data_IF_840569246150
#
_entry.id   IF_840569246150
#
_cell.length_a   1.000
_cell.length_b   1.000
_cell.length_c   1.000
_cell.angle_alpha   90.00
_cell.angle_beta   90.00
_cell.angle_gamma   90.00
#
_symmetry.space_group_name_H-M   'P 1'
#
loop_
_entity.id
_entity.type
_entity.pdbx_description
1 polymer ?
#
# COMPACT_ATOMS: atom_id res chain seq x y z
N UNK A 1 -10.60 10.49 -2.31
CA UNK A 1 -9.93 10.88 -1.60
C UNK A 1 -8.13 10.77 -1.48
N UNK A 2 -7.74 11.66 -0.90
CA UNK A 2 -5.96 11.40 -0.94
C UNK A 2 -5.45 11.63 0.51
N UNK A 3 -4.82 10.66 0.73
CA UNK A 3 -3.79 10.45 2.18
C UNK A 3 -2.22 10.46 1.81
N UNK A 4 -1.38 11.80 2.29
CA UNK A 4 -0.20 11.86 2.28
C UNK A 4 0.50 11.29 3.86
N UNK A 5 0.97 9.90 3.38
CA UNK A 5 1.31 9.54 4.94
C UNK A 5 2.89 8.23 5.22
N UNK A 6 2.84 7.58 5.97
CA UNK A 6 4.44 6.91 6.32
C UNK A 6 3.99 5.23 5.95
N UNK A 7 4.80 4.67 4.98
CA UNK A 7 4.98 3.56 4.47
C UNK A 7 3.77 2.58 5.92
N UNK A 8 4.00 2.45 6.66
CA UNK A 8 3.31 1.44 7.84
C UNK A 8 1.67 1.83 7.88
N UNK A 9 1.29 3.24 7.33
CA UNK A 9 -0.07 3.46 7.96
C UNK A 9 -0.51 3.38 6.54
N UNK A 10 0.13 3.50 5.01
CA UNK A 10 -0.77 2.84 3.92
C UNK A 10 -0.92 1.35 4.14
N UNK A 11 0.24 0.73 4.64
CA UNK A 11 -0.40 -0.67 5.02
C UNK A 11 -1.25 -0.93 5.81
N UNK A 12 -1.44 -0.20 6.96
CA UNK A 12 -2.73 -0.86 8.12
C UNK A 12 -4.03 -0.02 7.10
N UNK A 13 -4.19 1.23 6.83
CA UNK A 13 -5.39 1.57 5.97
C UNK A 13 -5.81 0.91 4.90
N UNK A 14 -4.68 0.30 4.07
CA UNK A 14 -4.92 -0.79 2.92
C UNK A 14 -5.57 -1.52 3.27
N UNK A 15 -5.32 -2.81 4.23
CA UNK A 15 -5.77 -3.30 5.07
C UNK A 15 -6.83 -3.28 5.55
N UNK A 16 -7.11 -2.53 6.27
CA UNK A 16 -8.78 -2.34 6.71
C UNK A 16 -9.36 -2.42 5.41
N UNK A 17 -9.18 -1.16 4.57
CA UNK A 17 -10.49 -0.59 3.49
C UNK A 17 -10.32 -1.87 2.73
N UNK A 18 -9.45 -2.93 2.67
CA UNK A 18 -9.61 -4.17 2.17
C UNK A 18 -10.51 -5.44 3.05
N UNK A 19 -10.79 -5.05 4.05
CA UNK A 19 -11.03 -6.17 5.15
C UNK A 19 -10.19 -7.62 5.54
N UNK A 20 -9.01 -7.13 5.72
CA UNK A 20 -7.87 -7.94 6.04
C UNK A 20 -7.29 -8.06 7.33
N UNK A 21 -7.07 -8.97 7.92
CA UNK A 21 -7.07 -8.41 9.52
C UNK A 21 -5.55 -7.80 9.82
N UNK A 22 -5.04 -7.30 10.83
CA UNK A 22 -4.17 -6.52 11.03
C UNK A 22 -3.29 -7.45 11.84
N UNK A 23 -1.88 -6.98 10.69
CA UNK A 23 -0.84 -7.98 11.23
C UNK A 23 -0.30 -6.97 12.19
N UNK A 24 0.45 -7.48 13.20
CA UNK A 24 1.21 -7.09 13.91
C UNK A 24 2.99 -7.28 13.49
N UNK A 25 3.28 -6.22 13.11
CA UNK A 25 4.67 -6.07 12.40
C UNK A 25 5.60 -6.17 13.88
N UNK A 26 7.09 -7.12 13.61
CA UNK A 26 7.82 -7.11 14.17
C UNK A 26 8.48 -5.82 14.16
N UNK A 27 9.55 -5.11 14.97
CA UNK A 27 10.41 -4.12 14.45
C UNK A 27 11.30 -4.23 14.05
N UNK A 28 11.89 -5.07 13.60
CA UNK A 28 12.72 -5.41 12.44
C UNK A 28 12.20 -5.09 11.06
N UNK A 29 10.88 -5.90 10.98
CA UNK A 29 9.67 -5.84 9.93
C UNK A 29 9.43 -4.33 9.21
N UNK A 30 9.17 -3.52 10.19
CA UNK A 30 8.78 -2.18 10.70
C UNK A 30 9.87 -1.55 9.83
N UNK A 31 11.44 -1.82 10.31
CA UNK A 31 12.52 -1.24 9.73
C UNK A 31 12.65 -1.51 8.59
N UNK A 32 12.04 -2.31 7.47
CA UNK A 32 12.23 -2.73 6.39
C UNK A 32 11.50 -2.36 5.68
N UNK A 33 10.54 -1.58 6.10
CA UNK A 33 8.97 -1.49 5.61
C UNK A 33 9.30 0.25 4.17
N UNK A 34 10.33 0.48 4.49
CA UNK A 34 11.01 1.04 3.18
C UNK A 34 10.97 0.83 1.89
N UNK A 35 12.10 -0.73 2.13
CA UNK A 35 12.06 -1.49 1.26
C UNK A 35 10.58 -1.84 0.34
N UNK A 36 9.74 -2.19 0.68
CA UNK A 36 8.37 -2.71 0.16
C UNK A 36 7.43 -0.94 -0.03
N UNK A 37 8.00 -0.17 0.41
CA UNK A 37 7.02 1.26 0.21
C UNK A 37 8.11 1.95 -0.45
N UNK A 38 9.08 2.28 -1.20
CA UNK A 38 9.67 2.95 -1.77
C UNK A 38 9.26 4.73 -1.76
N UNK A 39 9.81 5.59 -1.79
CA UNK A 39 9.72 6.84 -1.32
C UNK A 39 8.87 7.16 -2.56
N UNK A 40 7.70 8.36 -2.30
CA UNK A 40 6.68 8.72 -2.91
C UNK A 40 5.46 7.56 -3.81
N UNK A 41 5.31 6.40 -2.84
CA UNK A 41 4.48 5.17 -2.94
C UNK A 41 3.18 5.57 -2.97
N UNK A 42 2.73 5.24 -4.33
CA UNK A 42 1.07 5.46 -4.40
C UNK A 42 0.52 4.59 -4.20
N UNK A 43 -0.77 4.09 -3.31
CA UNK A 43 -1.62 2.82 -3.72
C UNK A 43 -2.90 3.41 -4.01
N UNK A 44 -3.82 2.88 -4.74
CA UNK A 44 -5.11 3.53 -4.97
C UNK A 44 -6.05 2.52 -4.81
N UNK A 45 -6.55 2.27 -4.18
CA UNK A 45 -7.90 1.66 -3.95
C UNK A 45 -9.44 2.21 -4.08
N UNK A 46 -10.15 1.47 -5.26
CA UNK A 46 -11.35 1.57 -5.85
C UNK A 46 -12.21 0.87 -4.65
N UNK A 47 -13.63 1.50 -4.37
CA UNK A 47 -14.76 0.71 -3.99
C UNK A 47 -15.39 -0.35 -4.78
N UNK A 48 -15.39 -1.41 -4.45
CA UNK A 48 -16.30 -2.23 -5.15
C UNK A 48 -18.01 -1.84 -5.34
N UNK A 49 -18.83 -1.26 -6.10
CA UNK A 49 -20.20 -1.09 -6.02
C UNK A 49 -21.06 -1.91 -5.72
N UNK A 50 -21.16 -1.87 -4.29
CA UNK A 50 -22.47 -2.30 -3.46
C UNK A 50 -21.94 -3.02 -1.75
N UNK A 51 -20.92 -2.99 -1.02
CA UNK A 51 -20.76 -3.84 -0.20
C UNK A 51 -19.71 -3.09 0.47
N UNK A 52 -19.25 -1.98 0.08
CA UNK A 52 -18.05 -1.57 1.15
C UNK A 52 -16.95 -2.05 0.88
N UNK A 53 -16.32 -2.71 -0.23
CA UNK A 53 -15.28 -3.82 -0.02
C UNK A 53 -14.60 -2.74 -0.79
N UNK A 54 -13.41 -2.81 -0.48
CA UNK A 54 -12.24 -2.15 -1.71
C UNK A 54 -11.17 -3.06 -2.17
N UNK A 55 -11.11 -2.79 -3.56
CA UNK A 55 -9.83 -3.59 -4.32
C UNK A 55 -9.29 -2.94 -4.11
N UNK A 56 -7.52 -3.11 -4.87
CA UNK A 56 -6.69 -2.64 -5.13
C UNK A 56 -6.76 -2.20 -6.47
N UNK A 57 -6.84 -0.97 -7.24
CA UNK A 57 -6.81 -0.78 -8.34
C UNK A 57 -5.17 -0.62 -9.08
N UNK A 58 -4.94 -1.41 -10.11
CA UNK A 58 -3.90 -1.63 -10.36
C UNK A 58 -3.38 -0.40 -11.51
N UNK A 59 -2.10 0.17 -11.22
CA UNK A 59 -1.95 1.23 -12.48
C UNK A 59 -2.96 2.88 -12.66
N UNK A 60 -2.83 3.30 -11.38
CA UNK A 60 -3.65 4.22 -11.34
C UNK A 60 -3.20 5.26 -11.63
N UNK A 61 -1.94 5.43 -11.67
CA UNK A 61 -0.91 6.52 -12.23
C UNK A 61 0.21 5.82 -13.04
N UNK A 62 1.15 6.34 -14.02
CA UNK A 62 2.13 6.15 -14.18
C UNK A 62 3.26 6.16 -13.60
N UNK A 63 4.21 5.46 -13.00
CA UNK A 63 5.22 5.18 -12.11
C UNK A 63 6.23 6.65 -12.39
N UNK A 64 6.68 7.62 -11.18
CA UNK A 64 7.36 8.11 -11.28
C UNK A 64 8.60 7.95 -10.39
N UNK A 65 9.49 7.30 -11.83
CA UNK A 65 10.39 6.82 -11.84
C UNK A 65 11.58 7.72 -12.06
N UNK A 66 12.20 8.42 -11.34
CA UNK A 66 13.26 9.32 -10.53
C UNK A 66 14.65 8.46 -10.63
N UNK A 67 15.59 8.80 -11.03
CA UNK A 67 16.70 8.15 -10.62
C UNK A 67 16.76 6.62 -10.52
N UNK A 68 16.21 5.78 -11.36
CA UNK A 68 15.95 4.15 -11.75
C UNK A 68 15.37 3.35 -10.44
N UNK A 69 14.80 4.35 -9.06
CA UNK A 69 13.94 3.65 -8.08
C UNK A 69 12.51 3.99 -8.97
N UNK A 70 11.83 2.42 -8.51
CA UNK A 70 10.42 2.79 -8.94
C UNK A 70 9.45 3.28 -7.71
N UNK A 71 8.56 4.03 -7.48
CA UNK A 71 7.53 4.20 -6.87
C UNK A 71 6.49 3.12 -6.29
N UNK A 72 6.66 2.02 -6.95
CA UNK A 72 5.84 0.75 -7.09
C UNK A 72 5.91 0.09 -5.39
N UNK A 73 4.84 0.01 -4.96
CA UNK A 73 4.70 -1.01 -3.71
C UNK A 73 4.94 -2.20 -3.83
N UNK A 74 5.47 -2.90 -3.06
CA UNK A 74 5.33 -4.43 -3.46
C UNK A 74 4.15 -5.25 -2.83
N UNK A 75 3.24 -5.24 -3.99
CA UNK A 75 2.05 -5.71 -3.56
C UNK A 75 2.12 -7.02 -3.21
N UNK A 76 2.65 -7.95 -3.51
CA UNK A 76 2.94 -9.51 -2.87
C UNK A 76 2.94 -9.46 -1.54
N UNK A 77 3.68 -8.13 -1.22
CA UNK A 77 3.85 -7.28 0.41
C UNK A 77 2.49 -7.31 1.09
N UNK A 78 1.89 -6.43 -0.05
CA UNK A 78 0.69 -5.86 0.73
C UNK A 78 -0.47 -6.68 0.21
N UNK A 79 -0.26 -7.43 -0.16
CA UNK A 79 -1.67 -8.32 -0.30
C UNK A 79 -1.43 -9.87 0.33
N UNK A 80 -0.43 -9.64 1.30
CA UNK A 80 -0.26 -11.60 2.42
C UNK A 80 -1.42 -11.08 3.27
N UNK A 81 -1.67 -12.50 3.16
CA UNK A 81 -2.78 -13.22 4.03
C UNK A 81 -2.63 -13.03 5.45
#
# INVERSE_FOLDING_TARGET
LLFVVHAPTIDAIGRSLMNKPAIGLSNYELSKMGIHFPYASVVALEETNTNGKWQLMPNVLPPISFLDFSNRVNINFFTRS
#
